data_IF_135054708095
#
_entry.id   IF_135054708095
#
_cell.length_a   1.000
_cell.length_b   1.000
_cell.length_c   1.000
_cell.angle_alpha   90.00
_cell.angle_beta   90.00
_cell.angle_gamma   90.00
#
_symmetry.space_group_name_H-M   'P 1'
#
loop_
_entity.id
_entity.type
_entity.pdbx_description
1 polymer ?
#
# COMPACT_ATOMS: atom_id res chain seq x y z
N UNK A 1 -54.49 37.26 -25.12
CA UNK A 1 -53.49 36.94 -25.86
C UNK A 1 -52.33 38.10 -25.84
N UNK A 2 -51.43 37.45 -24.63
CA UNK A 2 -50.02 38.20 -23.94
C UNK A 2 -50.38 38.42 -22.81
N UNK A 3 -50.27 37.93 -21.89
CA UNK A 3 -48.84 37.88 -21.33
C UNK A 3 -49.16 37.15 -19.75
N UNK A 4 -47.72 36.35 -19.66
CA UNK A 4 -47.35 35.64 -18.99
C UNK A 4 -47.36 33.85 -19.26
N UNK A 5 -47.01 33.81 -20.52
CA UNK A 5 -45.65 33.03 -20.10
C UNK A 5 -44.91 32.58 -18.83
N UNK A 6 -45.06 33.32 -18.32
CA UNK A 6 -44.40 33.51 -16.55
C UNK A 6 -44.64 32.18 -15.86
N UNK A 7 -45.79 31.38 -16.22
CA UNK A 7 -46.30 30.38 -15.67
C UNK A 7 -45.30 28.93 -16.02
N UNK A 8 -44.51 29.45 -16.79
CA UNK A 8 -43.56 28.28 -17.65
C UNK A 8 -42.20 28.68 -16.89
N UNK A 9 -41.83 29.47 -15.98
CA UNK A 9 -40.69 29.53 -15.58
C UNK A 9 -41.47 28.94 -14.07
N UNK A 10 -42.24 28.09 -13.53
CA UNK A 10 -42.43 27.16 -12.57
C UNK A 10 -41.28 26.48 -12.73
N UNK A 11 -40.28 26.33 -13.70
CA UNK A 11 -39.68 25.84 -13.61
C UNK A 11 -38.80 24.77 -12.24
N UNK A 12 -39.12 23.36 -12.30
CA UNK A 12 -37.76 22.51 -11.49
C UNK A 12 -38.89 22.43 -9.51
N UNK A 13 -39.32 21.27 -9.29
CA UNK A 13 -38.64 20.57 -8.16
C UNK A 13 -38.35 18.98 -8.37
N UNK A 14 -37.68 18.95 -9.28
CA UNK A 14 -36.75 17.74 -10.05
C UNK A 14 -35.57 17.40 -9.43
N UNK A 15 -34.78 18.39 -8.75
CA UNK A 15 -33.76 19.04 -8.05
C UNK A 15 -33.15 18.34 -6.61
N UNK A 16 -34.67 18.12 -5.92
CA UNK A 16 -34.33 18.05 -4.32
C UNK A 16 -34.31 16.23 -3.65
N UNK A 17 -34.99 15.86 -4.21
CA UNK A 17 -34.96 14.02 -4.23
C UNK A 17 -33.84 13.36 -4.55
N UNK A 18 -33.26 13.84 -5.96
CA UNK A 18 -32.14 13.12 -6.33
C UNK A 18 -30.88 13.86 -5.78
N UNK A 19 -30.85 15.02 -5.62
CA UNK A 19 -30.00 15.71 -4.76
C UNK A 19 -29.46 15.25 -3.35
N UNK A 20 -30.29 14.27 -2.54
CA UNK A 20 -30.58 13.79 -1.74
C UNK A 20 -29.48 12.68 -1.51
N UNK A 21 -30.11 11.48 -2.54
CA UNK A 21 -28.97 10.38 -3.34
C UNK A 21 -28.14 10.48 -3.01
N UNK A 22 -27.39 11.54 -4.10
CA UNK A 22 -26.61 11.68 -4.71
C UNK A 22 -26.31 12.37 -3.69
N UNK A 23 -26.15 13.05 -2.97
CA UNK A 23 -25.33 13.83 -1.38
C UNK A 23 -24.55 12.87 -0.36
N UNK A 24 -25.76 11.66 -0.47
CA UNK A 24 -25.42 9.58 0.35
C UNK A 24 -24.37 9.41 0.29
N UNK A 25 -24.23 8.72 -1.61
CA UNK A 25 -23.43 8.60 -1.94
C UNK A 25 -21.81 9.40 -2.08
N UNK A 26 -22.08 10.61 -1.90
CA UNK A 26 -20.80 11.69 -2.04
C UNK A 26 -20.33 11.22 -0.56
N UNK A 27 -21.01 11.56 0.36
CA UNK A 27 -20.56 11.60 1.61
C UNK A 27 -20.07 10.27 2.35
N UNK A 28 -20.64 9.32 1.60
CA UNK A 28 -19.98 7.49 2.16
C UNK A 28 -17.95 7.82 1.58
N UNK A 29 -18.60 8.32 -0.07
CA UNK A 29 -17.19 8.02 -0.63
C UNK A 29 -16.29 8.93 0.19
N UNK A 30 -16.58 9.84 0.70
CA UNK A 30 -16.10 11.66 1.18
C UNK A 30 -15.26 10.36 2.56
N UNK A 31 -15.91 9.82 3.07
CA UNK A 31 -15.53 9.11 4.44
C UNK A 31 -14.40 7.71 3.93
N UNK A 32 -15.15 6.98 3.27
CA UNK A 32 -13.81 6.28 3.07
C UNK A 32 -12.44 6.39 2.70
N UNK A 33 -12.64 7.45 1.99
CA UNK A 33 -11.44 8.28 1.44
C UNK A 33 -10.77 9.28 2.82
N UNK A 34 -11.28 10.17 3.60
CA UNK A 34 -10.10 10.29 4.56
C UNK A 34 -10.07 9.41 5.50
N UNK A 35 -10.77 7.53 6.18
CA UNK A 35 -10.39 7.17 6.37
C UNK A 35 -8.69 6.17 5.88
N UNK A 36 -9.18 5.66 4.88
CA UNK A 36 -8.26 5.21 4.16
C UNK A 36 -6.80 5.83 3.79
N UNK A 37 -7.23 7.29 3.95
CA UNK A 37 -5.59 8.50 3.59
C UNK A 37 -5.32 8.46 5.45
N UNK A 38 -5.82 8.42 6.38
CA UNK A 38 -5.34 8.09 7.56
C UNK A 38 -4.38 6.95 7.88
N UNK A 39 -5.16 5.85 7.79
CA UNK A 39 -4.33 4.92 7.69
C UNK A 39 -3.10 4.61 7.20
N UNK A 40 -3.11 4.80 5.81
CA UNK A 40 -2.15 4.79 4.88
C UNK A 40 -1.14 6.07 5.76
N UNK A 41 -1.09 6.85 6.21
CA UNK A 41 -0.25 8.27 6.95
C UNK A 41 -0.07 7.04 8.38
N UNK A 42 -0.74 6.38 8.57
CA UNK A 42 -0.46 6.01 10.57
C UNK A 42 0.75 4.52 10.00
N UNK A 43 0.50 3.72 8.68
CA UNK A 43 1.05 2.47 8.88
C UNK A 43 2.67 3.32 8.06
N UNK A 44 2.00 4.08 7.27
CA UNK A 44 3.66 4.73 6.67
C UNK A 44 4.79 4.98 7.76
N UNK A 45 4.50 6.15 8.42
CA UNK A 45 4.59 6.64 9.66
C UNK A 45 5.65 5.64 10.84
N UNK A 46 4.28 4.37 11.19
CA UNK A 46 5.01 3.10 11.79
C UNK A 46 5.93 2.38 11.59
N UNK A 47 5.76 1.67 10.30
CA UNK A 47 7.36 1.08 9.11
C UNK A 47 7.94 1.70 8.45
N UNK A 48 8.09 3.36 8.63
CA UNK A 48 9.14 4.29 8.49
C UNK A 48 10.01 4.48 9.58
N UNK A 49 9.52 4.66 11.31
CA UNK A 49 10.44 4.38 12.18
C UNK A 49 10.62 3.18 12.52
N UNK A 50 10.16 2.05 12.44
CA UNK A 50 10.86 0.64 12.17
C UNK A 50 12.21 0.22 11.59
N UNK A 51 11.65 0.78 9.71
CA UNK A 51 12.78 0.56 8.55
C UNK A 51 14.26 1.48 9.08
N UNK A 52 13.81 2.70 9.83
CA UNK A 52 14.99 3.60 10.28
C UNK A 52 15.66 2.50 11.38
N UNK A 53 15.28 2.33 12.05
CA UNK A 53 15.57 1.50 13.46
C UNK A 53 16.65 0.34 12.87
N UNK A 54 15.88 -0.48 11.85
CA UNK A 54 16.64 -1.51 11.23
C UNK A 54 17.56 -1.19 10.76
N UNK A 55 17.68 0.23 9.94
CA UNK A 55 18.66 -0.03 8.98
C UNK A 55 20.27 0.88 10.08
N UNK A 56 19.66 1.72 11.01
CA UNK A 56 20.65 1.86 11.82
C UNK A 56 21.69 0.74 12.74
N UNK A 57 20.49 -0.20 12.95
CA UNK A 57 21.23 -1.37 13.78
C UNK A 57 21.99 -2.07 12.89
N UNK A 58 21.65 -2.09 11.27
CA UNK A 58 22.61 -2.97 10.38
C UNK A 58 23.92 -2.28 10.19
N UNK A 59 23.83 -0.50 9.65
CA UNK A 59 24.70 -0.34 9.77
C UNK A 59 26.03 -0.30 11.15
N UNK A 60 24.89 -0.15 12.29
CA UNK A 60 26.39 -0.43 13.44
C UNK A 60 26.61 -1.71 13.03
N UNK A 61 26.01 -2.96 13.04
CA UNK A 61 26.46 -4.10 12.98
C UNK A 61 27.91 -4.49 12.02
N UNK A 62 27.31 -3.92 10.71
CA UNK A 62 28.51 -4.31 9.48
C UNK A 62 29.27 -3.38 9.66
N UNK A 63 29.06 -1.85 10.31
CA UNK A 63 31.00 -1.30 10.49
C UNK A 63 31.42 -1.93 11.56
N UNK A 64 30.94 -2.72 12.97
CA UNK A 64 31.59 -3.31 13.69
C UNK A 64 32.36 -4.52 13.33
N UNK A 65 31.58 -5.62 12.03
CA UNK A 65 32.34 -6.47 11.56
C UNK A 65 33.74 -5.92 10.51
N UNK A 66 33.22 -4.87 9.87
CA UNK A 66 34.34 -4.37 8.98
C UNK A 66 35.60 -3.89 9.97
N UNK A 67 35.12 -3.60 11.12
CA UNK A 67 36.74 -3.07 12.10
C UNK A 67 37.32 -3.80 12.56
N UNK A 68 36.64 -5.26 12.80
CA UNK A 68 37.38 -6.44 12.95
C UNK A 68 38.33 -7.45 12.04
N UNK A 69 38.03 -6.90 11.30
CA UNK A 69 38.99 -7.56 9.86
C UNK A 69 40.61 -7.51 10.12
N UNK A 70 40.61 -8.43 9.57
CA UNK A 70 42.11 -8.61 9.35
C UNK A 70 43.23 -7.75 8.37
N UNK A 71 44.24 -6.98 8.46
CA UNK A 71 44.69 -6.13 8.32
C UNK A 71 44.92 -6.47 6.44
N UNK A 72 45.52 -7.66 5.95
CA UNK A 72 45.60 -8.29 4.38
C UNK A 72 44.17 -8.86 4.27
N UNK A 73 43.30 -7.95 4.96
CA UNK A 73 41.77 -8.23 3.79
C UNK A 73 41.95 -6.67 3.24
N UNK A 74 41.98 -5.39 3.75
CA UNK A 74 42.04 -4.43 3.40
C UNK A 74 42.41 -4.05 2.07
N UNK A 75 44.02 -5.01 1.74
CA UNK A 75 44.76 -4.70 0.81
C UNK A 75 44.34 -4.92 -0.63
N UNK A 76 42.97 -5.88 -0.34
CA UNK A 76 42.05 -6.20 -1.83
C UNK A 76 41.75 -5.04 -2.65
N UNK A 77 41.82 -4.56 -3.46
CA UNK A 77 41.18 -3.72 -4.37
C UNK A 77 39.46 -2.97 -3.84
N UNK A 78 38.69 -4.61 -3.85
CA UNK A 78 37.60 -4.76 -3.45
C UNK A 78 37.33 -4.32 -2.15
N UNK A 79 38.03 -4.71 -1.45
CA UNK A 79 37.80 -4.12 0.06
C UNK A 79 38.46 -2.42 0.63
N UNK A 80 38.82 -1.47 -0.61
CA UNK A 80 39.21 -0.76 0.29
C UNK A 80 38.10 0.48 0.73
N UNK A 81 38.67 0.94 2.10
CA UNK A 81 37.76 1.35 2.82
C UNK A 81 36.58 2.61 2.28
N UNK A 82 37.20 3.29 1.18
CA UNK A 82 35.94 4.13 0.54
C UNK A 82 35.31 3.11 -0.14
N UNK A 83 35.46 2.06 -0.94
CA UNK A 83 34.54 1.13 -1.53
C UNK A 83 33.10 0.59 -0.63
N UNK A 84 33.92 -0.02 0.93
CA UNK A 84 33.79 -0.54 1.56
C UNK A 84 31.97 0.43 2.47
N UNK A 85 32.57 1.88 2.82
CA UNK A 85 31.80 2.82 2.83
C UNK A 85 30.51 2.97 2.21
N UNK A 86 30.93 2.83 1.32
CA UNK A 86 29.82 3.28 -0.07
C UNK A 86 28.87 1.95 -0.20
N UNK A 87 29.42 0.29 -0.26
CA UNK A 87 28.59 -0.61 -0.20
C UNK A 87 27.64 -0.71 0.59
N UNK A 88 28.56 -0.69 1.95
CA UNK A 88 27.71 -0.57 3.04
C UNK A 88 26.37 0.77 3.29
N UNK A 89 26.71 1.82 3.05
CA UNK A 89 25.73 2.93 2.54
C UNK A 89 24.30 2.44 1.47
N UNK A 90 24.80 1.96 0.42
CA UNK A 90 23.82 1.91 -0.26
C UNK A 90 23.41 0.16 -0.21
N UNK A 91 24.02 -1.26 0.67
CA UNK A 91 23.05 -1.99 0.64
C UNK A 91 22.40 -1.88 1.73
N UNK A 92 22.93 -0.59 3.09
CA UNK A 92 22.04 -0.54 4.33
C UNK A 92 20.51 0.40 3.37
N UNK A 93 20.89 1.06 2.48
CA UNK A 93 19.63 1.39 2.28
C UNK A 93 18.66 1.33 1.19
N UNK A 94 19.37 -0.06 0.56
CA UNK A 94 18.34 -1.14 -0.45
C UNK A 94 18.09 -1.92 0.91
N UNK A 95 18.18 -2.25 1.98
CA UNK A 95 17.34 -2.94 2.75
C UNK A 95 16.42 -2.08 3.42
N UNK A 96 16.62 -0.75 4.01
CA UNK A 96 15.66 0.25 4.39
C UNK A 96 14.57 0.25 3.49
N UNK A 97 14.79 0.60 2.02
CA UNK A 97 13.82 0.80 1.37
C UNK A 97 12.98 -0.63 1.04
N UNK A 98 13.69 -2.56 1.00
CA UNK A 98 12.62 -3.06 0.75
C UNK A 98 12.38 -3.65 1.50
N UNK A 99 12.70 -3.45 3.39
CA UNK A 99 12.19 -3.64 4.26
C UNK A 99 11.00 -3.08 4.82
N UNK A 100 11.39 -1.28 4.83
CA UNK A 100 10.20 -0.20 5.11
C UNK A 100 8.77 -0.37 4.68
N UNK A 101 9.10 -0.20 2.97
CA UNK A 101 7.56 0.25 2.55
C UNK A 101 7.28 -0.90 1.32
N UNK A 102 7.77 -1.82 0.98
CA UNK A 102 7.60 -3.54 0.78
C UNK A 102 6.52 -4.12 1.47
N UNK A 103 7.17 -4.10 3.31
CA UNK A 103 6.70 -4.98 3.58
C UNK A 103 5.55 -4.47 4.46
N UNK A 104 5.25 -3.48 4.54
CA UNK A 104 4.09 -2.53 4.72
C UNK A 104 3.07 -2.68 3.75
N UNK A 105 3.66 -3.24 2.40
CA UNK A 105 2.03 -3.34 0.84
C UNK A 105 1.84 -5.08 0.95
N UNK A 106 3.26 -5.30 1.22
CA UNK A 106 2.69 -6.61 1.37
C UNK A 106 2.42 -7.32 2.92
N UNK A 107 1.92 -6.80 3.46
CA UNK A 107 1.22 -7.16 5.16
C UNK A 107 -0.63 -7.05 4.76
N UNK A 108 -0.39 -5.38 3.81
CA UNK A 108 -1.64 -5.45 3.77
C UNK A 108 -2.30 -5.78 2.64
N UNK A 109 -1.60 -6.54 1.71
CA UNK A 109 -2.17 -7.49 0.68
C UNK A 109 -2.72 -8.76 1.22
N UNK A 110 -1.73 -9.33 2.25
CA UNK A 110 -1.70 -10.40 2.79
C UNK A 110 -3.13 -10.46 3.93
N UNK A 111 -3.46 -9.12 4.63
CA UNK A 111 -4.60 -9.13 5.74
C UNK A 111 -5.74 -8.64 4.83
N UNK A 112 -5.79 -7.94 3.90
CA UNK A 112 -6.48 -7.89 2.34
C UNK A 112 -7.21 -8.84 1.65
N UNK A 113 -6.35 -10.04 1.33
CA UNK A 113 -6.57 -10.92 0.72
C UNK A 113 -7.39 -12.12 2.17
N UNK A 114 -7.12 -11.93 3.45
CA UNK A 114 -7.25 -12.59 4.41
C UNK A 114 -8.57 -12.29 4.70
N UNK A 115 -9.08 -10.98 4.93
CA UNK A 115 -10.13 -10.55 5.23
C UNK A 115 -11.27 -10.51 4.27
N UNK A 116 -10.73 -10.45 2.59
CA UNK A 116 -11.60 -10.82 1.55
C UNK A 116 -12.09 -12.25 1.99
N UNK A 117 -11.47 -13.29 2.25
CA UNK A 117 -11.55 -14.70 2.55
C UNK A 117 -12.22 -15.11 3.21
N UNK A 118 -12.56 -14.37 4.56
CA UNK A 118 -13.32 -14.57 5.68
C UNK A 118 -14.46 -14.03 5.72
N UNK A 119 -14.40 -12.95 5.63
CA UNK A 119 -16.13 -12.32 4.45
C UNK A 119 -16.93 -13.27 3.90
N UNK A 120 -16.06 -13.54 2.50
CA UNK A 120 -16.66 -14.19 1.85
C UNK A 120 -17.25 -15.95 2.12
N UNK A 121 -16.57 -16.33 3.17
CA UNK A 121 -17.05 -17.77 3.56
C UNK A 121 -17.82 -17.31 4.86
N UNK A 122 -18.53 -16.39 5.12
CA UNK A 122 -19.16 -15.91 6.02
C UNK A 122 -20.52 -15.29 5.16
N UNK A 123 -20.63 -15.14 4.36
CA UNK A 123 -21.76 -14.67 3.64
C UNK A 123 -21.68 -15.63 2.41
N UNK A 124 -21.24 -16.60 2.09
CA UNK A 124 -21.75 -17.95 1.03
C UNK A 124 -20.01 -18.83 0.86
N UNK A 125 -20.19 -19.78 1.52
CA UNK A 125 -19.44 -20.67 1.19
C UNK A 125 -19.46 -21.34 -0.04
N UNK A 126 -20.18 -21.26 -0.76
CA UNK A 126 -20.78 -21.94 -1.78
C UNK A 126 -19.54 -21.26 -3.12
N UNK A 127 -19.97 -19.71 -3.29
CA UNK A 127 -19.68 -19.19 -3.84
C UNK A 127 -18.78 -18.74 -3.69
N UNK A 128 -17.53 -18.45 -2.72
CA UNK A 128 -16.01 -18.00 -2.45
C UNK A 128 -15.22 -19.73 -2.35
N UNK A 129 -16.22 -20.60 -2.89
CA UNK A 129 -15.15 -22.02 -3.54
C UNK A 129 -15.01 -21.96 -4.87
N UNK A 130 -16.19 -21.51 -5.95
CA UNK A 130 -16.16 -20.98 -7.01
C UNK A 130 -15.34 -20.17 -7.37
N UNK A 131 -15.09 -18.90 -6.80
CA UNK A 131 -14.03 -18.33 -7.17
C UNK A 131 -12.30 -18.72 -6.98
N UNK A 132 -12.48 -19.18 -5.87
CA UNK A 132 -10.98 -19.80 -5.68
C UNK A 132 -10.99 -20.86 -6.64
N UNK A 133 -11.59 -21.65 -7.28
CA UNK A 133 -11.34 -22.36 -8.30
C UNK A 133 -10.91 -22.00 -9.77
N UNK A 134 -12.07 -20.42 -9.37
CA UNK A 134 -11.14 -20.11 -10.71
C UNK A 134 -9.62 -18.99 -10.78
N UNK A 135 -9.62 -18.45 -9.55
CA UNK A 135 -8.15 -18.36 -8.97
C UNK A 135 -7.07 -18.70 -10.02
N UNK A 136 -6.66 -20.01 -10.10
CA UNK A 136 -5.87 -20.27 -10.92
C UNK A 136 -6.07 -20.64 -12.61
N UNK A 137 -6.99 -20.73 -12.80
CA UNK A 137 -7.32 -20.87 -14.11
C UNK A 137 -6.64 -19.45 -14.71
N UNK A 138 -7.55 -17.97 -14.27
CA UNK A 138 -7.04 -17.30 -14.36
C UNK A 138 -5.79 -16.63 -14.26
N UNK A 139 -4.91 -17.36 -13.51
CA UNK A 139 -3.80 -17.18 -13.55
C UNK A 139 -2.75 -17.76 -14.48
N UNK A 140 -3.23 -19.20 -14.77
CA UNK A 140 -2.88 -19.94 -16.25
C UNK A 140 -3.41 -18.99 -17.67
N UNK A 141 -4.29 -19.04 -17.72
CA UNK A 141 -4.98 -17.87 -19.09
C UNK A 141 -3.77 -16.72 -19.14
N UNK A 142 -3.39 -15.70 -18.00
CA UNK A 142 -2.63 -14.42 -18.14
C UNK A 142 -1.38 -15.04 -17.89
N UNK A 143 -1.34 -16.11 -17.63
CA UNK A 143 0.58 -16.43 -18.66
C UNK A 143 0.96 -17.03 -19.73
N UNK A 144 -0.31 -17.29 -20.21
CA UNK A 144 0.31 -17.90 -21.75
C UNK A 144 0.27 -16.78 -22.86
N UNK A 145 -0.84 -15.66 -22.23
CA UNK A 145 -0.38 -14.20 -22.59
C UNK A 145 0.78 -13.39 -22.57
#
# INVERSE_FOLDING_TARGET
MTDDVSEYYMAEPAISFTSGAETDGLVHFLEISLFRKVDDGIQGYFFGVVGERLTWRLRDKLFHAVVHQEIGWFDREENQPGVLTSRLATEATCVRNVSGFQFAMLLEAVILIGSAFVIGFIDSWQLTLLMLGFLPLLLFGGYIE
#
